data_IF_485414872603
#
_entry.id   IF_485414872603
#
_cell.length_a   1.000
_cell.length_b   1.000
_cell.length_c   1.000
_cell.angle_alpha   90.00
_cell.angle_beta   90.00
_cell.angle_gamma   90.00
#
_symmetry.space_group_name_H-M   'P 1'
#
loop_
_entity.id
_entity.type
_entity.pdbx_description
1 polymer ?
#
# COMPACT_ATOMS: atom_id res chain seq x y z
N UNK A 1 2.33 -4.07 19.13
CA UNK A 1 3.24 -4.41 17.29
C UNK A 1 2.54 -3.35 16.64
N UNK A 2 2.97 -2.81 15.84
CA UNK A 2 2.99 -1.60 14.66
C UNK A 2 1.27 -1.92 13.93
N UNK A 3 0.59 -1.00 13.91
CA UNK A 3 -0.57 -1.09 13.58
C UNK A 3 -0.66 0.42 11.81
N UNK A 4 -0.54 0.16 10.97
CA UNK A 4 -0.68 1.10 10.04
C UNK A 4 -2.45 1.42 9.92
N UNK A 5 -3.02 2.63 10.63
CA UNK A 5 -3.84 3.46 10.34
C UNK A 5 -4.52 4.04 9.24
N UNK A 6 -3.19 4.99 8.90
CA UNK A 6 -4.01 5.59 7.19
C UNK A 6 -2.87 5.98 6.70
N UNK A 7 -3.07 6.13 5.31
CA UNK A 7 -2.23 6.05 4.35
C UNK A 7 -2.77 7.33 3.27
N UNK A 8 -1.88 8.58 3.41
CA UNK A 8 -1.77 9.55 2.71
C UNK A 8 -2.12 9.71 1.11
N UNK A 9 -2.79 9.42 0.71
CA UNK A 9 -2.56 9.46 -0.96
C UNK A 9 -3.22 10.53 -1.83
N UNK A 10 -2.45 10.73 -3.11
CA UNK A 10 -2.97 12.40 -4.11
C UNK A 10 -4.15 11.97 -4.37
N UNK A 11 -4.48 12.82 -5.52
CA UNK A 11 -5.74 13.05 -6.48
C UNK A 11 -6.99 13.72 -5.85
N UNK A 12 -7.59 13.83 -6.45
CA UNK A 12 -8.95 14.21 -6.45
C UNK A 12 -9.58 13.18 -6.14
N UNK A 13 -10.48 13.30 -5.17
CA UNK A 13 -12.15 12.52 -4.46
C UNK A 13 -12.69 11.81 -6.04
N UNK A 14 -13.15 12.82 -6.43
CA UNK A 14 -13.82 12.54 -8.00
C UNK A 14 -13.10 11.52 -8.63
N UNK A 15 -11.56 11.28 -8.78
CA UNK A 15 -10.64 10.61 -9.38
C UNK A 15 -11.31 9.05 -8.58
N UNK A 16 -10.84 9.34 -7.24
CA UNK A 16 -11.08 7.44 -6.34
C UNK A 16 -12.44 7.52 -6.22
N UNK A 17 -13.71 8.52 -6.57
CA UNK A 17 -15.36 8.13 -6.66
C UNK A 17 -15.25 7.09 -8.73
N UNK A 18 -14.14 7.51 -9.19
CA UNK A 18 -14.31 6.88 -10.79
C UNK A 18 -13.84 5.43 -10.76
N UNK A 19 -12.58 5.62 -9.47
CA UNK A 19 -12.63 4.09 -9.60
C UNK A 19 -13.52 2.86 -8.52
N UNK A 20 -14.59 3.67 -8.08
CA UNK A 20 -15.55 2.77 -7.28
C UNK A 20 -15.19 2.70 -6.35
N UNK A 21 -14.42 3.71 -5.02
CA UNK A 21 -14.91 3.68 -3.84
C UNK A 21 -15.65 5.03 -3.18
N UNK A 22 -16.54 4.49 -1.97
CA UNK A 22 -16.89 5.56 -1.41
C UNK A 22 -16.17 6.46 -0.50
N UNK A 23 -16.46 7.69 -0.93
CA UNK A 23 -15.02 8.56 -0.31
C UNK A 23 -16.25 9.41 0.68
N UNK A 24 -15.85 9.56 1.76
CA UNK A 24 -16.73 10.62 2.63
C UNK A 24 -15.61 11.34 3.86
N UNK A 25 -15.40 12.58 3.46
CA UNK A 25 -15.04 13.34 4.33
C UNK A 25 -13.35 13.44 3.95
N UNK A 26 -12.90 13.21 2.70
CA UNK A 26 -11.60 13.21 2.27
C UNK A 26 -11.70 11.33 2.62
N UNK A 27 -11.97 10.93 3.03
CA UNK A 27 -11.77 9.73 4.08
C UNK A 27 -12.14 8.12 2.46
N UNK A 28 -11.22 7.40 2.32
CA UNK A 28 -12.00 6.13 1.69
C UNK A 28 -11.44 4.90 3.15
N UNK A 29 -12.82 4.50 3.55
CA UNK A 29 -12.34 3.48 4.90
C UNK A 29 -12.42 2.14 4.16
N UNK A 30 -11.52 1.44 4.77
CA UNK A 30 -11.06 -0.04 4.44
C UNK A 30 -10.91 -0.41 5.88
N UNK A 31 -11.08 -2.11 5.86
CA UNK A 31 -11.31 -2.71 7.34
C UNK A 31 -10.25 -2.53 8.07
N UNK A 32 -10.41 -1.39 9.35
CA UNK A 32 -9.08 -1.16 10.11
C UNK A 32 -7.98 0.06 9.76
N UNK A 33 -8.91 0.64 8.73
CA UNK A 33 -7.35 1.51 7.87
C UNK A 33 -8.33 2.20 7.05
N UNK A 34 -8.03 3.50 6.98
CA UNK A 34 -7.99 4.52 6.01
C UNK A 34 -7.21 5.31 5.52
N UNK A 35 -7.83 5.06 3.54
CA UNK A 35 -6.64 6.20 3.29
C UNK A 35 -7.31 7.84 3.08
N UNK A 36 -6.21 8.66 3.21
CA UNK A 36 -6.83 10.15 3.18
C UNK A 36 -6.19 10.71 2.09
N UNK A 37 -7.54 11.39 1.70
CA UNK A 37 -6.84 12.00 0.34
C UNK A 37 -7.04 13.44 0.06
N UNK A 38 -5.85 13.65 -0.05
CA UNK A 38 -4.92 14.75 -0.21
C UNK A 38 -4.82 15.11 -1.74
N UNK A 39 -5.84 16.37 -1.70
CA UNK A 39 -6.27 16.72 -3.40
C UNK A 39 -4.30 17.65 -3.66
N UNK A 40 -4.21 18.27 -2.69
CA UNK A 40 -2.94 19.37 -2.49
C UNK A 40 -1.43 18.28 -2.94
N UNK A 41 -1.28 16.88 -2.58
CA UNK A 41 -0.13 16.32 -2.50
C UNK A 41 0.78 16.40 -3.79
N UNK A 42 1.87 16.75 -4.01
CA UNK A 42 2.38 16.48 -5.17
C UNK A 42 2.68 15.02 -5.36
N UNK A 43 2.77 14.48 -4.57
CA UNK A 43 3.16 12.91 -4.52
C UNK A 43 2.02 11.81 -4.53
N UNK A 44 1.79 10.50 -5.40
CA UNK A 44 1.19 9.52 -5.28
C UNK A 44 0.75 9.30 -4.40
N UNK A 45 1.59 9.43 -3.09
CA UNK A 45 1.35 8.65 -1.76
C UNK A 45 2.54 9.29 -0.86
N UNK A 46 2.05 10.50 0.18
CA UNK A 46 3.03 11.50 0.41
C UNK A 46 3.46 11.12 1.79
N UNK A 47 2.28 9.94 2.78
CA UNK A 47 2.94 9.60 4.25
C UNK A 47 2.37 8.53 4.52
N UNK A 48 1.92 7.73 5.92
CA UNK A 48 1.09 7.38 6.49
C UNK A 48 1.14 7.41 8.24
N UNK A 49 0.08 6.71 9.05
CA UNK A 49 -0.25 7.12 10.30
C UNK A 49 -0.27 5.19 10.52
N UNK A 50 0.74 5.32 11.86
CA UNK A 50 0.82 4.31 12.31
C UNK A 50 0.71 4.17 13.99
N UNK A 51 0.05 3.50 14.48
CA UNK A 51 -0.27 3.13 15.71
C UNK A 51 1.12 2.14 16.25
N UNK A 52 2.05 2.31 17.00
CA UNK A 52 3.02 2.15 17.18
C UNK A 52 4.08 2.72 18.41
N UNK A 53 4.66 1.90 19.43
CA UNK A 53 5.50 2.17 20.84
C UNK A 53 6.49 3.62 20.21
N UNK A 54 6.69 4.58 20.89
CA UNK A 54 7.43 5.52 21.17
C UNK A 54 6.83 6.70 19.44
N UNK A 55 7.09 7.96 20.22
CA UNK A 55 6.66 8.94 18.94
C UNK A 55 7.87 8.95 17.99
N UNK A 56 7.29 9.24 16.32
CA UNK A 56 8.53 9.54 15.15
C UNK A 56 7.10 9.90 14.38
N UNK A 57 8.04 10.99 13.38
CA UNK A 57 7.65 12.02 12.62
C UNK A 57 8.41 11.59 10.98
N UNK A 58 9.34 10.23 11.28
CA UNK A 58 9.54 10.02 9.89
C UNK A 58 10.58 8.01 9.91
N UNK A 59 10.35 7.58 8.68
CA UNK A 59 11.02 5.89 8.71
C UNK A 59 11.35 6.07 7.28
N UNK A 60 12.43 6.26 7.60
CA UNK A 60 13.68 6.52 6.29
C UNK A 60 13.57 6.99 5.12
N UNK A 61 12.58 8.39 5.42
CA UNK A 61 12.68 9.59 4.49
C UNK A 61 10.58 9.10 4.43
N UNK A 62 10.01 8.81 4.73
CA UNK A 62 8.85 8.24 4.66
C UNK A 62 8.01 9.35 5.84
N UNK A 63 7.30 10.07 5.34
CA UNK A 63 6.89 10.86 6.61
C UNK A 63 5.68 9.69 7.02
N UNK A 64 6.00 9.43 8.83
CA UNK A 64 5.31 8.76 9.86
C UNK A 64 4.65 9.41 10.56
N UNK A 65 3.00 9.55 10.66
CA UNK A 65 2.45 10.28 11.58
C UNK A 65 2.30 8.90 12.86
N UNK A 66 2.25 9.34 13.95
CA UNK A 66 1.66 8.59 15.34
C UNK A 66 0.10 8.60 15.23
N UNK A 67 -0.52 7.82 15.33
CA UNK A 67 -1.83 8.11 14.99
C UNK A 67 -2.28 6.80 16.18
N UNK A 68 -3.75 7.52 16.79
CA UNK A 68 -4.52 6.87 17.90
C UNK A 68 -4.73 5.18 17.51
N UNK A 69 -4.79 4.05 18.45
CA UNK A 69 -5.18 2.87 18.06
C UNK A 69 -6.95 3.08 18.40
N UNK A 70 -7.27 3.41 16.58
CA UNK A 70 -8.35 3.74 16.90
C UNK A 70 -8.99 3.09 15.15
N UNK A 71 -9.85 1.80 14.91
CA UNK A 71 -9.83 1.08 13.50
C UNK A 71 -10.95 2.04 13.06
N UNK A 72 -10.46 2.24 11.74
CA UNK A 72 -11.83 2.92 10.94
C UNK A 72 -13.17 1.70 10.80
N UNK A 73 -14.11 2.49 10.75
CA UNK A 73 -15.27 1.34 11.19
C UNK A 73 -15.40 1.03 9.29
N UNK A 74 -15.53 -0.27 8.68
CA UNK A 74 -15.23 -0.53 7.22
C UNK A 74 -16.75 -0.30 6.56
N UNK A 75 -16.92 0.12 5.15
CA UNK A 75 -17.41 0.41 4.46
C UNK A 75 -17.62 -0.48 3.33
N UNK A 76 -18.65 -0.66 2.52
CA UNK A 76 -19.44 -1.24 1.08
C UNK A 76 -18.64 -0.53 0.05
N UNK A 77 -17.74 -0.63 -0.31
CA UNK A 77 -17.15 0.30 -1.68
C UNK A 77 -17.73 -0.41 -3.50
N UNK A 78 -17.85 0.41 -4.12
CA UNK A 78 -19.20 0.20 -5.38
C UNK A 78 -18.17 -0.76 -5.81
N UNK A 79 -16.61 -0.90 -5.58
CA UNK A 79 -16.17 -1.64 -6.49
C UNK A 79 -15.80 -3.27 -5.59
N UNK A 80 -16.07 -3.26 -4.64
CA UNK A 80 -15.97 -4.62 -3.49
C UNK A 80 -14.64 -4.76 -3.04
N UNK A 81 -14.19 -3.32 -3.01
CA UNK A 81 -12.69 -4.10 -2.57
C UNK A 81 -13.04 -3.43 -0.73
N UNK A 82 -12.26 -4.31 0.29
CA UNK A 82 -12.75 -4.41 1.40
C UNK A 82 -11.32 -3.82 2.65
N UNK A 83 -10.05 -4.24 2.27
CA UNK A 83 -9.27 -4.14 3.42
C UNK A 83 -7.62 -4.00 2.13
N UNK A 84 -6.66 -3.35 2.51
CA UNK A 84 -5.22 -3.02 2.08
C UNK A 84 -4.17 -4.18 2.01
N UNK A 85 -4.20 -5.08 1.47
CA UNK A 85 -3.10 -6.16 0.87
C UNK A 85 -1.72 -5.42 1.83
N UNK A 86 -1.31 -4.79 0.82
CA UNK A 86 0.03 -3.83 1.29
C UNK A 86 0.08 -2.96 0.53
N UNK A 87 1.02 -2.21 1.22
CA UNK A 87 1.74 -0.81 0.69
C UNK A 87 3.16 -0.77 -0.05
N UNK A 88 3.47 -0.68 -0.81
CA UNK A 88 4.97 -0.83 -1.40
C UNK A 88 5.69 0.39 -1.19
N UNK A 89 6.75 0.00 -0.67
CA UNK A 89 8.15 0.80 -0.37
C UNK A 89 9.13 1.15 -1.25
N UNK A 90 9.60 2.10 -1.68
CA UNK A 90 10.67 1.52 -2.58
C UNK A 90 11.94 2.38 -2.17
N UNK A 91 12.96 1.72 -1.88
CA UNK A 91 14.55 1.95 -1.42
C UNK A 91 15.20 2.34 -2.16
N UNK A 92 16.59 3.04 -1.94
CA UNK A 92 17.99 2.77 -2.50
C UNK A 92 18.67 2.32 -1.91
N UNK A 93 18.57 1.75 -1.03
CA UNK A 93 19.44 1.26 0.52
C UNK A 93 18.64 0.49 1.83
N UNK A 94 18.51 -1.34 1.00
CA UNK A 94 17.52 -2.09 1.34
C UNK A 94 17.94 -2.00 3.06
N UNK A 95 19.61 -2.06 3.34
CA UNK A 95 19.70 -2.69 4.43
C UNK A 95 19.38 -1.56 5.50
N UNK A 96 19.47 -0.11 5.27
CA UNK A 96 18.77 0.88 5.89
C UNK A 96 17.70 1.01 6.26
N UNK A 97 16.94 0.77 5.20
CA UNK A 97 15.47 1.12 5.17
C UNK A 97 14.80 -0.40 6.50
N UNK A 98 15.57 -1.65 6.25
CA UNK A 98 15.33 -2.68 7.00
C UNK A 98 15.59 -2.47 8.45
N UNK A 99 16.46 -1.38 8.57
CA UNK A 99 17.20 -1.16 10.18
C UNK A 99 16.01 0.05 10.54
N UNK A 100 15.61 0.82 9.84
CA UNK A 100 14.45 1.82 10.30
C UNK A 100 13.61 1.25 10.73
N UNK A 101 12.84 0.06 10.07
CA UNK A 101 11.80 -0.99 10.70
C UNK A 101 11.83 -1.08 12.10
N UNK A 102 13.04 -1.33 12.16
CA UNK A 102 13.01 -1.86 13.59
C UNK A 102 12.35 -0.59 14.72
N UNK A 103 12.75 0.91 14.25
CA UNK A 103 11.68 1.63 14.86
C UNK A 103 10.57 1.94 15.32
N UNK A 104 9.61 0.95 14.30
CA UNK A 104 8.64 0.38 14.34
C UNK A 104 8.16 -0.47 15.68
N UNK A 105 8.89 -0.99 15.93
CA UNK A 105 8.58 -2.78 16.40
C UNK A 105 8.53 -3.38 16.31
N UNK A 106 8.76 -3.50 14.70
CA UNK A 106 8.22 -4.63 13.62
C UNK A 106 9.82 -5.85 13.13
N UNK A 107 9.67 -6.66 13.19
CA UNK A 107 10.63 -7.23 12.20
C UNK A 107 10.49 -8.18 10.65
N UNK A 108 11.30 -8.20 10.11
CA UNK A 108 11.12 -8.91 9.08
C UNK A 108 10.55 -10.40 8.99
N UNK A 109 9.30 -10.05 8.15
CA UNK A 109 8.68 -11.41 8.78
C UNK A 109 9.20 -12.09 7.33
N UNK A 110 10.01 -11.59 6.38
CA UNK A 110 9.85 -12.24 4.87
C UNK A 110 10.99 -12.02 4.09
N UNK A 111 11.77 -12.87 3.58
CA UNK A 111 12.60 -11.40 2.26
C UNK A 111 12.35 -12.53 0.93
N UNK A 112 12.73 -12.04 0.04
CA UNK A 112 12.65 -12.82 -1.06
C UNK A 112 13.46 -12.10 -2.28
N UNK A 113 14.29 -12.62 -2.87
CA UNK A 113 14.80 -11.97 -4.42
C UNK A 113 13.91 -11.80 -5.34
N UNK A 114 13.62 -10.70 -6.40
CA UNK A 114 13.02 -10.81 -7.32
C UNK A 114 13.17 -11.49 -8.53
N UNK A 115 12.79 -12.63 -9.23
CA UNK A 115 13.71 -13.30 -10.22
C UNK A 115 13.80 -12.61 -11.44
N UNK A 116 14.82 -12.29 -12.05
CA UNK A 116 15.03 -11.82 -13.45
C UNK A 116 14.96 -10.40 -13.20
N UNK A 117 14.67 -9.95 -12.25
CA UNK A 117 15.44 -8.42 -11.89
C UNK A 117 17.21 -8.10 -12.36
N UNK A 118 16.78 -6.91 -12.99
CA UNK A 118 18.43 -5.80 -13.58
C UNK A 118 18.62 -4.96 -13.42
N UNK A 119 18.95 -4.13 -12.20
CA UNK A 119 19.70 -4.39 -11.38
C UNK A 119 18.91 -5.64 -10.32
N UNK A 120 19.72 -6.47 -9.62
CA UNK A 120 18.83 -7.53 -8.37
C UNK A 120 18.32 -6.44 -7.82
N UNK A 121 16.84 -6.96 -7.65
CA UNK A 121 15.78 -6.54 -6.31
C UNK A 121 15.56 -7.26 -5.34
N UNK A 122 15.27 -7.07 -4.13
CA UNK A 122 15.03 -7.82 -2.80
C UNK A 122 13.52 -7.22 -2.54
N UNK A 123 12.61 -8.03 -1.71
CA UNK A 123 11.40 -7.31 -1.49
C UNK A 123 11.55 -8.04 0.07
N UNK A 124 11.01 -7.68 1.23
CA UNK A 124 11.34 -7.57 2.53
C UNK A 124 9.81 -7.02 3.14
N UNK A 125 9.38 -7.93 3.84
CA UNK A 125 7.80 -7.75 4.11
C UNK A 125 7.76 -7.81 5.86
N UNK A 126 7.24 -6.70 5.96
CA UNK A 126 6.90 -6.34 7.38
C UNK A 126 5.21 -6.10 7.63
N UNK A 127 4.88 -6.69 8.81
CA UNK A 127 3.43 -7.25 8.96
C UNK A 127 3.34 -6.05 9.87
N UNK A 128 2.25 -4.82 9.49
CA UNK A 128 1.46 -3.83 10.06
C UNK A 128 0.36 -3.61 10.24
N UNK A 129 0.05 -4.84 11.22
CA UNK A 129 -1.48 -5.50 11.79
C UNK A 129 -2.74 -5.08 10.50
N UNK A 130 -2.65 -4.11 9.87
CA UNK A 130 -4.01 -3.97 9.07
C UNK A 130 -3.57 -4.51 7.70
N UNK A 131 -2.59 -4.52 7.02
CA UNK A 131 -1.74 -3.93 6.06
C UNK A 131 -0.10 -4.92 6.41
N UNK A 132 0.30 -5.33 5.16
CA UNK A 132 2.18 -5.59 5.01
C UNK A 132 2.27 -4.26 4.29
N UNK A 133 3.59 -4.09 5.17
CA UNK A 133 4.85 -3.23 4.06
C UNK A 133 5.50 -3.74 3.19
N UNK A 134 5.43 -4.23 2.23
CA UNK A 134 6.48 -4.41 1.29
C UNK A 134 7.90 -3.30 0.63
N UNK A 135 8.79 -3.76 1.18
CA UNK A 135 9.94 -2.55 1.16
C UNK A 135 10.88 -3.38 -0.17
N UNK A 136 11.31 -2.80 -0.86
CA UNK A 136 12.08 -3.09 -2.66
C UNK A 136 12.54 -1.97 -2.34
N UNK A 137 13.95 -2.90 -2.66
CA UNK A 137 15.07 -2.18 -3.21
C UNK A 137 15.84 -3.16 -3.41
N UNK A 138 17.66 -2.78 -4.32
CA UNK A 138 18.56 -3.29 -4.94
C UNK A 138 19.24 -4.39 -3.84
N UNK A 139 19.77 -5.52 -4.08
CA UNK A 139 20.27 -6.09 -3.35
C UNK A 139 21.90 -5.85 -2.88
N UNK A 140 22.42 -4.77 -3.43
CA UNK A 140 23.99 -4.27 -3.02
C UNK A 140 23.46 -2.60 -3.42
N UNK A 141 22.17 -2.57 -2.48
CA UNK A 141 22.52 -0.17 -2.70
C UNK A 141 23.00 -0.59 -1.20
N UNK A 142 23.39 1.25 -1.80
CA UNK A 142 24.14 1.52 -0.41
C UNK A 142 24.29 2.98 -0.42
N UNK A 143 23.17 3.80 -0.86
CA UNK A 143 22.83 4.73 -0.98
C UNK A 143 22.56 5.63 0.30
N UNK A 144 22.78 5.17 1.55
CA UNK A 144 22.32 5.69 2.94
C UNK A 144 20.92 5.65 3.37
N UNK A 145 20.47 6.41 4.63
CA UNK A 145 19.75 6.08 5.15
C UNK A 145 18.51 7.63 4.35
N UNK A 146 17.04 7.61 4.44
CA UNK A 146 16.40 8.66 3.88
C UNK A 146 16.06 8.56 2.49
N UNK A 147 15.89 7.40 2.41
CA UNK A 147 15.79 7.19 0.24
C UNK A 147 14.58 6.19 0.32
N UNK A 148 13.94 5.78 1.22
CA UNK A 148 12.57 4.98 0.97
C UNK A 148 11.62 6.02 0.61
N UNK A 149 10.57 5.87 -0.13
CA UNK A 149 9.10 6.20 -0.13
C UNK A 149 7.76 5.45 -0.55
N UNK A 150 6.62 5.60 -0.22
CA UNK A 150 5.84 5.01 -0.88
C UNK A 150 5.46 5.18 -1.68
N UNK A 151 5.44 4.15 -2.63
CA UNK A 151 4.90 3.72 -4.37
C UNK A 151 3.63 3.31 -4.80
N UNK A 152 2.74 2.17 -4.30
CA UNK A 152 2.19 1.71 -4.64
C UNK A 152 1.22 1.15 -3.41
N UNK A 153 -0.08 0.86 -3.69
CA UNK A 153 -1.01 0.25 -2.80
C UNK A 153 -1.45 -1.62 -3.73
N UNK A 154 -1.67 -1.92 -3.09
CA UNK A 154 -2.35 -3.27 -3.31
C UNK A 154 -3.59 -3.36 -2.56
N UNK A 155 -4.53 -3.20 -3.26
CA UNK A 155 -6.26 -3.83 -2.06
C UNK A 155 -6.58 -5.35 -2.67
N UNK A 156 -7.58 -5.61 -1.58
CA UNK A 156 -8.18 -6.98 -1.47
C UNK A 156 -9.47 -6.92 -1.89
N UNK A 157 -9.76 -7.71 -3.00
CA UNK A 157 -10.75 -8.02 -3.41
C UNK A 157 -11.58 -9.39 -2.80
N UNK A 158 -12.57 -9.73 -2.16
CA UNK A 158 -13.27 -10.62 -1.47
C UNK A 158 -13.46 -11.61 -2.59
N UNK A 159 -14.37 -11.23 -3.84
CA UNK A 159 -14.43 -11.37 -4.95
C UNK A 159 -13.77 -10.37 -6.12
N UNK A 160 -12.81 -11.22 -7.12
CA UNK A 160 -11.93 -10.52 -7.57
C UNK A 160 -12.57 -10.08 -9.25
N UNK A 161 -13.31 -10.94 -9.48
CA UNK A 161 -14.09 -11.17 -11.33
C UNK A 161 -15.16 -10.28 -10.91
N UNK A 162 -16.22 -10.28 -10.02
CA UNK A 162 -16.97 -9.46 -9.25
C UNK A 162 -16.44 -7.83 -9.55
N UNK A 163 -14.99 -7.73 -8.91
CA UNK A 163 -14.54 -6.19 -8.81
C UNK A 163 -14.40 -5.70 -9.95
N UNK A 164 -13.59 -7.10 -11.19
CA UNK A 164 -12.95 -6.47 -12.28
C UNK A 164 -14.14 -6.12 -13.52
N UNK A 165 -15.15 -6.59 -12.87
CA UNK A 165 -16.67 -6.64 -13.99
C UNK A 165 -17.18 -5.38 -13.74
N UNK A 166 -17.41 -4.98 -12.39
CA UNK A 166 -17.52 -2.92 -11.40
C UNK A 166 -16.74 -2.06 -12.17
N UNK A 167 -15.46 -2.45 -12.18
CA UNK A 167 -14.41 -1.73 -12.62
C UNK A 167 -14.68 -1.52 -14.50
N UNK A 168 -14.68 -2.31 -15.03
CA UNK A 168 -14.87 -2.41 -16.61
C UNK A 168 -13.53 -2.27 -17.16
N UNK A 169 -13.37 -0.83 -17.76
CA UNK A 169 -12.05 -1.04 -18.96
C UNK A 169 -11.05 -0.23 -17.81
N UNK A 170 -11.87 -0.04 -16.31
CA UNK A 170 -10.92 0.68 -15.61
C UNK A 170 -9.60 -0.61 -14.91
N UNK A 171 -10.14 -2.17 -15.09
CA UNK A 171 -9.25 -3.06 -14.74
C UNK A 171 -9.11 -3.87 -16.13
N UNK A 172 -7.35 -4.32 -15.80
CA UNK A 172 -6.97 -5.70 -16.26
C UNK A 172 -7.28 -6.44 -16.48
N UNK A 173 -6.97 -7.77 -17.36
CA UNK A 173 -7.49 -9.14 -17.03
C UNK A 173 -7.06 -9.53 -15.80
N UNK A 174 -8.08 -10.34 -14.73
CA UNK A 174 -7.44 -11.34 -14.05
C UNK A 174 -6.78 -12.42 -14.53
N UNK A 175 -5.49 -12.34 -13.79
CA UNK A 175 -4.65 -13.60 -14.04
C UNK A 175 -3.93 -14.32 -12.56
N UNK A 176 -3.21 -15.19 -12.56
CA UNK A 176 -2.54 -15.88 -11.49
C UNK A 176 -1.40 -14.99 -10.82
N UNK A 177 -1.32 -14.66 -9.90
CA UNK A 177 -0.72 -13.83 -8.80
C UNK A 177 0.88 -14.49 -8.82
N UNK A 178 1.54 -14.00 -8.38
CA UNK A 178 2.83 -15.08 -8.21
C UNK A 178 3.06 -15.48 -7.07
N UNK A 179 1.69 -15.36 -5.79
CA UNK A 179 1.96 -16.00 -4.83
C UNK A 179 0.78 -17.05 -4.55
N UNK A 180 1.32 -18.11 -4.66
CA UNK A 180 0.25 -19.23 -5.00
C UNK A 180 -1.25 -19.30 -4.25
N UNK A 181 -1.90 -19.78 -5.65
CA UNK A 181 -3.51 -19.70 -4.76
C UNK A 181 -3.86 -18.63 -5.17
N UNK A 182 -3.75 -17.23 -5.62
CA UNK A 182 -4.23 -15.78 -5.34
C UNK A 182 -4.03 -15.27 -6.89
N UNK A 183 -5.09 -14.45 -7.09
CA UNK A 183 -5.45 -13.81 -8.46
C UNK A 183 -4.87 -12.50 -8.33
N UNK A 184 -4.78 -11.99 -9.44
CA UNK A 184 -4.63 -10.02 -9.15
C UNK A 184 -4.99 -9.84 -10.54
N UNK A 185 -5.02 -8.59 -10.42
CA UNK A 185 -5.63 -7.58 -11.22
C UNK A 185 -5.19 -6.08 -11.81
N UNK A 186 -5.09 -5.63 -12.51
CA UNK A 186 -4.78 -4.29 -12.48
C UNK A 186 -5.41 -3.41 -12.65
N UNK A 187 -5.26 -2.64 -11.25
CA UNK A 187 -6.48 -0.85 -12.14
C UNK A 187 -5.96 0.18 -12.17
N UNK A 188 -5.73 0.22 -13.84
CA UNK A 188 -5.49 1.23 -14.90
C UNK A 188 -5.44 2.62 -14.02
N UNK A 189 -5.39 3.14 -13.08
CA UNK A 189 -4.99 4.29 -12.15
C UNK A 189 -5.37 5.56 -12.96
N UNK A 190 -4.12 5.43 -13.79
CA UNK A 190 -4.50 6.87 -14.86
C UNK A 190 -5.87 7.12 -15.51
N UNK A 191 -6.02 5.77 -15.80
CA UNK A 191 -7.60 5.87 -16.56
C UNK A 191 -8.50 6.67 -15.64
N UNK A 192 -8.48 5.96 -14.35
CA UNK A 192 -9.36 6.68 -13.41
C UNK A 192 -9.12 8.04 -13.01
N UNK A 193 -7.93 8.53 -13.16
CA UNK A 193 -6.74 9.78 -13.30
C UNK A 193 -6.87 9.80 -11.42
N UNK A 194 -6.41 8.68 -10.71
CA UNK A 194 -5.80 8.58 -9.63
C UNK A 194 -4.12 8.88 -9.98
N UNK A 195 -3.30 8.95 -9.07
CA UNK A 195 -1.79 9.66 -9.38
C UNK A 195 -1.32 7.54 -8.69
N UNK A 196 -1.88 7.14 -7.77
CA UNK A 196 -1.56 5.85 -7.35
C UNK A 196 -1.44 4.49 -7.86
N UNK A 197 -0.53 3.89 -8.33
CA UNK A 197 0.03 2.51 -8.94
C UNK A 197 -1.05 1.81 -7.94
N UNK A 198 -1.70 0.71 -8.76
CA UNK A 198 -2.70 -0.30 -8.16
C UNK A 198 -2.78 -1.20 -8.65
N UNK A 199 -2.86 -2.46 -7.67
CA UNK A 199 -3.60 -3.56 -8.07
C UNK A 199 -4.20 -4.18 -6.82
N UNK A 200 -4.96 -5.37 -7.62
CA UNK A 200 -6.10 -5.99 -6.80
C UNK A 200 -6.37 -6.99 -6.86
N UNK A 201 -5.83 -7.92 -5.56
CA UNK A 201 -5.90 -9.16 -5.17
C UNK A 201 -6.84 -9.77 -4.85
N UNK A 202 -6.87 -10.60 -5.82
CA UNK A 202 -8.10 -12.30 -4.35
C UNK A 202 -7.53 -12.42 -2.80
N UNK A 203 -8.11 -12.86 -2.18
CA UNK A 203 -8.06 -13.13 -0.56
C UNK A 203 -6.74 -14.07 -0.71
N UNK A 204 -6.15 -13.98 0.55
CA UNK A 204 -5.38 -15.15 0.90
C UNK A 204 -5.80 -16.56 1.26
N UNK A 205 -5.67 -17.34 0.72
CA UNK A 205 -6.54 -18.72 0.62
C UNK A 205 -6.02 -19.31 2.47
#
# INVERSE_FOLDING_TARGET
MAVLREVTVGGTVAGWERAGFDVRDGRIRLRGLALVVDPSSERPLSGWGVTAPGERDDIDGIPTRAVPDAPAPAVDHPNGLTALDHVVVLTRDLGATTAAFAGLGVEPRRSRDVPGSDPAQRQVFFVLGTAVAEVVGPVDGDAGPGTARLWGLAFVAPDLDDTVAALGRLAGPVRDAVQPGRRIATLHHRSARIPVPTVLLSPRP
#
